data_IF_357685194536
#
_entry.id   IF_357685194536
#
_cell.length_a   1.000
_cell.length_b   1.000
_cell.length_c   1.000
_cell.angle_alpha   90.00
_cell.angle_beta   90.00
_cell.angle_gamma   90.00
#
_symmetry.space_group_name_H-M   'P 1'
#
loop_
_entity.id
_entity.type
_entity.pdbx_description
1 polymer ?
#
# COMPACT_ATOMS: atom_id res chain seq x y z
N UNK A 1 -5.99 11.46 9.02
CA UNK A 1 -6.36 12.81 8.91
C UNK A 1 -6.82 12.84 6.85
N UNK A 2 -8.19 12.53 6.42
CA UNK A 2 -8.56 12.40 5.27
C UNK A 2 -9.13 13.27 5.16
N UNK A 3 -8.81 13.74 3.56
CA UNK A 3 -9.92 14.92 2.81
C UNK A 3 -11.25 14.31 2.40
N UNK A 4 -12.48 14.86 2.49
CA UNK A 4 -13.81 13.93 2.77
C UNK A 4 -13.33 12.88 1.43
N UNK A 5 -13.07 13.40 0.23
CA UNK A 5 -13.40 13.09 -0.72
C UNK A 5 -11.92 11.76 -0.87
N UNK A 6 -11.67 10.67 -0.01
CA UNK A 6 -10.38 10.31 0.47
C UNK A 6 -10.70 8.98 0.13
N UNK A 7 -11.42 8.81 -1.26
CA UNK A 7 -11.22 7.09 -1.61
C UNK A 7 -10.39 7.12 -3.36
N UNK A 8 -9.42 7.69 -2.86
CA UNK A 8 -8.07 7.36 -3.74
C UNK A 8 -7.77 6.13 -3.83
N UNK A 9 -7.95 5.30 -4.94
CA UNK A 9 -7.57 3.67 -5.10
C UNK A 9 -6.08 3.35 -5.18
N UNK A 10 -5.62 2.95 -4.57
CA UNK A 10 -4.39 2.83 -3.90
C UNK A 10 -3.92 1.00 -4.56
N UNK A 11 -2.97 1.14 -5.32
CA UNK A 11 -2.54 -0.88 -5.28
C UNK A 11 -1.21 -0.86 -5.02
N UNK A 12 -0.95 -2.37 -4.37
CA UNK A 12 0.18 -2.35 -3.52
C UNK A 12 0.61 -3.55 -4.21
N UNK A 13 1.92 -4.15 -3.84
CA UNK A 13 2.69 -5.29 -3.97
C UNK A 13 3.30 -5.83 -2.97
N UNK A 14 3.01 -6.85 -2.99
CA UNK A 14 4.01 -7.54 -1.48
C UNK A 14 5.95 -7.69 -1.88
N UNK A 15 6.73 -7.49 -1.28
CA UNK A 15 7.48 -7.40 -1.76
C UNK A 15 8.31 -8.70 -2.05
N UNK A 16 7.57 -10.05 -1.23
CA UNK A 16 8.75 -11.32 -1.24
C UNK A 16 7.82 -12.02 -2.59
N UNK A 17 6.26 -11.18 -2.92
CA UNK A 17 5.88 -11.62 -4.62
C UNK A 17 6.68 -10.73 -5.65
N UNK A 18 7.26 -9.59 -5.48
CA UNK A 18 8.35 -9.12 -6.28
C UNK A 18 9.28 -9.89 -6.52
N UNK A 19 9.86 -10.41 -5.28
CA UNK A 19 10.78 -11.52 -5.29
C UNK A 19 10.87 -12.62 -6.51
N UNK A 20 9.70 -13.00 -6.09
CA UNK A 20 8.96 -14.62 -6.55
C UNK A 20 9.15 -14.55 -8.11
N UNK A 21 8.06 -13.28 -8.61
CA UNK A 21 7.94 -13.05 -9.65
C UNK A 21 9.19 -12.68 -10.41
N UNK A 22 10.53 -11.79 -10.02
CA UNK A 22 11.65 -11.64 -10.43
C UNK A 22 12.22 -12.88 -10.85
N UNK A 23 12.07 -14.25 -9.77
CA UNK A 23 13.03 -15.18 -9.81
C UNK A 23 11.75 -16.16 -11.13
N UNK A 24 10.96 -16.69 -11.32
CA UNK A 24 10.26 -16.40 -12.06
C UNK A 24 10.82 -16.14 -13.79
N UNK A 25 10.76 -14.93 -13.97
CA UNK A 25 10.98 -14.11 -14.93
C UNK A 25 12.41 -14.68 -15.36
N UNK A 26 13.41 -14.77 -14.14
CA UNK A 26 14.80 -15.70 -14.68
C UNK A 26 15.06 -16.30 -14.89
N UNK A 27 13.86 -17.56 -14.77
CA UNK A 27 13.39 -19.15 -15.05
C UNK A 27 13.31 -19.45 -16.46
N UNK A 28 11.89 -18.54 -16.50
CA UNK A 28 11.09 -19.06 -17.75
C UNK A 28 11.80 -18.04 -19.11
N UNK A 29 12.37 -16.63 -18.97
CA UNK A 29 13.23 -15.53 -19.74
C UNK A 29 11.70 -15.49 -20.87
N UNK A 30 10.78 -14.51 -20.34
CA UNK A 30 10.26 -14.61 -21.80
C UNK A 30 10.13 -13.41 -22.73
N UNK A 31 9.57 -13.46 -23.95
CA UNK A 31 10.45 -12.52 -24.40
C UNK A 31 9.49 -10.90 -24.36
N UNK A 32 8.28 -10.79 -23.70
CA UNK A 32 8.02 -9.87 -23.09
C UNK A 32 9.25 -9.16 -22.12
N UNK A 33 9.08 -8.20 -22.33
CA UNK A 33 10.58 -6.89 -21.41
C UNK A 33 9.87 -6.39 -20.18
N UNK A 34 8.86 -5.83 -20.56
CA UNK A 34 8.00 -4.66 -19.56
C UNK A 34 6.50 -5.78 -18.70
N UNK A 35 6.32 -5.04 -17.67
CA UNK A 35 5.44 -5.74 -16.77
C UNK A 35 5.00 -4.98 -15.52
N UNK A 36 3.68 -4.80 -15.91
CA UNK A 36 2.66 -3.81 -14.47
C UNK A 36 3.24 -4.89 -13.43
N UNK A 37 3.49 -4.65 -12.15
CA UNK A 37 3.13 -5.44 -11.01
C UNK A 37 2.16 -4.63 -10.22
N UNK A 38 1.77 -5.65 -9.53
CA UNK A 38 0.71 -5.00 -8.47
C UNK A 38 -0.19 -6.08 -7.96
N UNK A 39 -0.89 -6.10 -6.64
CA UNK A 39 -1.95 -6.60 -6.05
C UNK A 39 -3.29 -6.65 -7.37
N UNK A 40 -3.87 -7.46 -7.87
CA UNK A 40 -5.28 -7.26 -8.79
C UNK A 40 -6.07 -6.23 -7.88
N UNK A 41 -6.13 -6.66 -6.36
CA UNK A 41 -7.18 -5.90 -5.89
C UNK A 41 -6.67 -4.39 -4.97
N UNK A 42 -7.30 -3.43 -5.78
CA UNK A 42 -7.46 -2.39 -5.31
C UNK A 42 -8.08 -1.75 -4.06
N UNK A 43 -7.20 -0.90 -3.16
CA UNK A 43 -7.81 -0.26 -1.66
C UNK A 43 -8.15 0.96 -1.85
N UNK A 44 -8.83 1.32 -1.13
CA UNK A 44 -9.27 3.05 -1.09
C UNK A 44 -8.15 3.58 -0.06
N UNK A 45 -7.48 4.72 0.43
CA UNK A 45 -6.55 5.14 1.39
C UNK A 45 -7.54 5.01 3.03
N UNK A 46 -8.27 5.32 2.94
CA UNK A 46 -9.18 4.86 3.93
C UNK A 46 -9.61 3.19 4.16
N UNK A 47 -9.63 2.51 3.18
CA UNK A 47 -9.61 0.74 3.38
C UNK A 47 -8.34 0.30 3.36
N UNK A 48 -7.20 0.68 3.51
CA UNK A 48 -6.33 0.75 3.99
C UNK A 48 -5.65 0.81 5.50
N UNK A 49 -6.56 2.00 5.60
CA UNK A 49 -5.90 2.50 6.92
C UNK A 49 -6.66 1.19 7.87
N UNK A 50 -7.79 1.29 7.81
CA UNK A 50 -8.95 0.15 8.16
C UNK A 50 -8.10 -1.29 8.48
N UNK A 51 -7.77 -1.83 7.35
CA UNK A 51 -6.97 -3.37 7.31
C UNK A 51 -5.69 -3.13 8.02
N UNK A 52 -4.95 -1.91 8.11
CA UNK A 52 -3.62 -1.98 8.98
C UNK A 52 -4.20 -1.74 10.51
N UNK A 53 -5.59 -1.66 10.78
CA UNK A 53 -6.22 -1.76 11.88
C UNK A 53 -6.52 -2.68 12.57
N UNK A 54 -7.16 -3.62 10.95
CA UNK A 54 -8.06 -4.85 10.98
C UNK A 54 -7.17 -5.92 11.71
N UNK A 55 -5.72 -6.20 11.49
CA UNK A 55 -4.77 -7.06 11.31
C UNK A 55 -4.08 -6.78 13.19
N UNK A 56 -4.32 -5.79 13.72
CA UNK A 56 -4.32 -5.33 15.05
C UNK A 56 -5.55 -5.85 16.42
N UNK A 57 -6.56 -5.96 15.38
CA UNK A 57 -7.99 -6.27 15.93
C UNK A 57 -8.19 -5.16 16.61
N UNK A 58 -8.18 -3.71 16.22
CA UNK A 58 -8.08 -2.23 16.50
C UNK A 58 -9.03 -1.52 15.28
N UNK A 59 -9.82 -0.36 15.67
CA UNK A 59 -10.57 0.17 15.00
C UNK A 59 -9.82 1.28 14.94
N UNK A 60 -9.61 2.19 13.74
CA UNK A 60 -8.56 3.61 13.63
C UNK A 60 -9.69 4.70 13.95
N UNK A 61 -9.93 5.50 14.81
CA UNK A 61 -10.50 6.69 15.31
C UNK A 61 -9.97 7.83 13.82
N UNK A 62 -10.66 8.13 12.87
CA UNK A 62 -10.52 9.05 11.97
C UNK A 62 -11.26 10.18 11.82
N UNK A 63 -10.67 10.94 11.43
CA UNK A 63 -10.74 12.68 11.63
C UNK A 63 -10.61 13.19 9.82
N UNK A 64 -11.76 13.72 9.84
CA UNK A 64 -11.63 14.47 8.47
C UNK A 64 -11.51 15.77 8.04
N UNK A 65 -10.42 16.46 7.44
CA UNK A 65 -9.83 17.63 7.39
C UNK A 65 -10.43 18.52 6.01
N UNK A 66 -11.17 19.08 6.61
CA UNK A 66 -11.14 20.37 5.37
C UNK A 66 -10.11 20.73 4.35
N UNK A 67 -10.55 20.55 3.11
CA UNK A 67 -9.70 20.60 1.85
C UNK A 67 -8.78 22.04 1.09
N UNK A 68 -9.35 22.79 2.48
CA UNK A 68 -9.38 24.12 2.30
C UNK A 68 -7.95 24.49 3.17
N UNK A 69 -7.87 23.54 4.26
CA UNK A 69 -6.41 23.81 5.02
C UNK A 69 -5.27 23.23 4.23
N UNK A 70 -3.92 23.77 3.76
CA UNK A 70 -2.80 23.40 3.19
C UNK A 70 -2.46 22.20 4.41
N UNK A 71 -2.30 21.25 3.19
CA UNK A 71 -1.91 19.84 3.53
C UNK A 71 -0.61 19.21 3.25
N UNK A 72 0.13 18.35 3.37
CA UNK A 72 1.02 17.83 3.02
C UNK A 72 0.75 16.46 2.16
N UNK A 73 0.76 16.66 0.98
CA UNK A 73 0.11 15.61 -0.11
C UNK A 73 1.12 14.58 0.26
N UNK A 74 0.81 13.50 0.55
CA UNK A 74 1.46 11.90 0.18
C UNK A 74 1.41 11.30 -1.06
N UNK A 75 -0.16 11.28 -1.90
CA UNK A 75 -0.20 10.84 -2.65
C UNK A 75 -1.03 12.28 -3.80
N UNK A 76 0.27 12.59 -4.55
CA UNK A 76 -0.12 13.29 -5.63
C UNK A 76 -0.67 13.18 -6.71
N UNK A 77 -1.75 11.72 -6.75
CA UNK A 77 -2.60 11.37 -7.11
C UNK A 77 -4.12 11.85 -7.47
N UNK A 78 -5.03 13.12 -7.34
CA UNK A 78 -5.55 13.56 -7.24
C UNK A 78 -6.82 13.18 -7.80
N UNK A 79 -6.77 12.77 -9.14
CA UNK A 79 -7.92 12.70 -9.74
C UNK A 79 -7.84 11.38 -10.94
N UNK A 80 -7.61 10.86 -10.64
CA UNK A 80 -6.93 9.62 -11.09
C UNK A 80 -7.44 8.21 -10.66
N UNK A 81 -8.55 7.46 -11.77
CA UNK A 81 -8.92 5.97 -11.12
C UNK A 81 -7.35 5.64 -12.00
N UNK A 82 -6.24 5.18 -10.94
CA UNK A 82 -4.90 4.80 -11.12
C UNK A 82 -5.13 2.82 -11.13
N UNK A 83 -5.36 2.30 -12.27
CA UNK A 83 -5.11 0.45 -12.10
C UNK A 83 -4.45 0.63 -13.07
N UNK A 84 -2.97 -0.21 -12.48
CA UNK A 84 -2.16 -0.82 -13.45
C UNK A 84 -3.04 -2.42 -13.71
N UNK A 85 -3.03 -2.70 -15.52
CA UNK A 85 -3.14 -3.59 -15.75
C UNK A 85 -2.09 -5.03 -15.28
N UNK A 86 -2.03 -6.17 -14.30
CA UNK A 86 -1.17 -6.94 -13.87
C UNK A 86 -1.87 -8.02 -14.65
N UNK A 87 -2.19 -8.01 -15.88
CA UNK A 87 -3.03 -9.38 -16.63
C UNK A 87 -1.64 -10.23 -16.69
N UNK A 88 -0.75 -9.39 -17.59
CA UNK A 88 0.39 -10.25 -18.22
C UNK A 88 1.48 -10.80 -17.22
N UNK A 89 1.30 -10.05 -15.43
CA UNK A 89 1.81 -10.79 -14.36
C UNK A 89 1.15 -12.18 -14.00
N UNK A 90 0.13 -12.20 -14.10
CA UNK A 90 -0.89 -13.17 -13.61
C UNK A 90 -0.53 -14.43 -14.58
N UNK A 91 -0.23 -14.24 -15.84
CA UNK A 91 0.19 -15.47 -16.43
C UNK A 91 0.97 -16.04 -15.91
N UNK A 92 1.81 -15.43 -15.00
CA UNK A 92 3.47 -16.62 -14.83
C UNK A 92 3.09 -16.68 -13.32
N UNK A 93 2.62 -16.16 -12.70
CA UNK A 93 1.73 -15.76 -11.61
C UNK A 93 0.45 -15.72 -10.77
N UNK A 94 0.25 -16.50 -11.12
CA UNK A 94 -1.63 -16.25 -10.88
C UNK A 94 -1.78 -16.18 -9.64
N UNK A 95 -1.20 -16.61 -8.54
CA UNK A 95 -1.41 -16.27 -6.92
C UNK A 95 -0.67 -15.35 -6.74
N UNK A 96 -1.38 -14.49 -5.62
CA UNK A 96 -0.24 -13.02 -5.16
C UNK A 96 -0.91 -13.11 -3.76
N UNK A 97 0.29 -12.74 -2.80
CA UNK A 97 -0.14 -12.86 -1.55
C UNK A 97 -1.56 -12.07 -1.06
N UNK A 98 -2.60 -12.33 -0.25
CA UNK A 98 -3.23 -11.48 0.27
C UNK A 98 -2.93 -10.51 1.16
N UNK A 99 -3.23 -9.36 0.76
CA UNK A 99 -3.48 -7.97 1.44
C UNK A 99 -3.05 -7.93 2.39
N UNK A 100 -4.15 -8.59 3.38
CA UNK A 100 -4.23 -8.64 4.97
C UNK A 100 -2.81 -9.71 5.37
N UNK A 101 -2.86 -10.67 4.82
CA UNK A 101 -1.19 -11.58 4.92
C UNK A 101 -0.15 -10.95 4.72
N UNK A 102 -0.08 -10.15 4.17
CA UNK A 102 1.39 -9.40 4.22
C UNK A 102 1.61 -8.08 5.07
N UNK A 103 0.21 -7.78 5.20
CA UNK A 103 0.13 -6.29 6.48
C UNK A 103 0.58 -7.47 7.92
N UNK A 104 -0.19 -8.48 8.00
CA UNK A 104 0.12 -9.28 9.01
C UNK A 104 1.74 -9.86 9.30
N UNK A 105 2.60 -10.03 8.46
CA UNK A 105 4.23 -10.39 8.18
C UNK A 105 4.57 -8.85 8.18
N UNK A 106 4.24 -8.14 7.55
CA UNK A 106 5.15 -6.70 7.94
C UNK A 106 4.89 -6.09 8.76
N UNK A 107 4.18 -6.39 10.00
CA UNK A 107 3.57 -5.70 11.42
C UNK A 107 4.75 -6.78 12.13
N UNK A 108 4.62 -8.31 12.30
CA UNK A 108 5.64 -8.67 12.84
C UNK A 108 6.91 -8.37 12.92
N UNK A 109 7.32 -8.60 11.22
CA UNK A 109 8.78 -7.88 11.29
C UNK A 109 9.07 -6.31 11.91
N UNK A 110 8.18 -5.68 11.92
CA UNK A 110 8.19 -4.05 12.50
C UNK A 110 8.44 -4.37 14.63
N UNK A 111 7.41 -5.29 14.94
CA UNK A 111 7.22 -5.66 15.86
C UNK A 111 8.34 -6.20 16.43
N UNK A 112 9.65 -6.99 15.78
CA UNK A 112 10.59 -7.58 15.99
C UNK A 112 11.76 -6.72 15.73
N UNK A 113 11.31 -5.59 15.04
CA UNK A 113 12.86 -5.15 14.42
C UNK A 113 12.42 -3.23 14.87
N UNK A 114 12.00 -2.93 15.82
CA UNK A 114 11.50 -1.56 16.11
C UNK A 114 12.99 -0.67 16.04
N UNK A 115 13.60 -1.11 16.77
CA UNK A 115 15.42 -0.26 16.46
C UNK A 115 15.99 0.15 15.06
N UNK A 116 15.54 -0.49 14.08
CA UNK A 116 16.26 -0.83 13.13
C UNK A 116 15.41 0.54 12.31
N UNK A 117 14.09 0.91 12.65
CA UNK A 117 12.99 1.65 11.68
C UNK A 117 13.42 3.27 12.17
N UNK A 118 13.76 3.72 11.44
CA UNK A 118 13.85 5.33 11.53
C UNK A 118 12.75 5.43 11.50
N UNK A 119 12.36 6.56 12.45
CA UNK A 119 11.20 7.51 12.84
C UNK A 119 11.10 8.70 12.21
N UNK A 120 10.39 8.82 10.96
CA UNK A 120 10.57 10.47 10.13
C UNK A 120 9.91 11.25 11.46
N UNK A 121 9.97 12.73 11.54
CA UNK A 121 9.24 13.63 12.50
C UNK A 121 8.46 14.17 11.80
N UNK A 122 7.32 13.24 11.19
CA UNK A 122 6.29 13.56 10.49
C UNK A 122 4.93 13.89 11.71
N UNK A 123 4.73 13.01 12.94
CA UNK A 123 4.29 13.16 13.75
C UNK A 123 4.41 14.80 14.49
N UNK A 124 5.08 15.22 14.57
CA UNK A 124 5.48 16.95 14.97
C UNK A 124 4.12 17.52 13.81
N UNK A 125 4.43 17.99 12.79
CA UNK A 125 3.60 18.33 11.49
C UNK A 125 1.81 17.77 11.61
N UNK A 126 1.51 16.81 12.84
CA UNK A 126 0.30 16.04 12.49
C UNK A 126 -0.33 16.75 14.55
N UNK A 127 0.95 17.16 14.87
CA UNK A 127 0.53 17.71 16.59
C UNK A 127 0.34 19.73 15.96
N UNK A 128 0.89 19.71 15.36
CA UNK A 128 0.82 21.44 14.96
C UNK A 128 -0.02 21.95 14.01
N UNK A 129 -1.06 20.81 13.83
CA UNK A 129 -1.99 21.10 12.80
C UNK A 129 -3.34 20.30 12.99
N UNK A 130 -3.68 20.00 14.37
CA UNK A 130 -4.61 19.43 14.70
C UNK A 130 -4.96 20.72 15.73
#
# INVERSE_FOLDING_TARGET
MFQKEGDLPLQFFDIEDMCRFLEILLEKRPERRVFNVGNPERVTVYGWVKRCYGVLNKRPVCVYVDGSIPQRSYFPFYDYDYKLDVSAMLEFMPKVKPIEEGLRQSYEWFAANRELVIRKPLLEFIADNL
#
